data_IF_111237348347
#
_entry.id   IF_111237348347
#
_cell.length_a   1.000
_cell.length_b   1.000
_cell.length_c   1.000
_cell.angle_alpha   90.00
_cell.angle_beta   90.00
_cell.angle_gamma   90.00
#
_symmetry.space_group_name_H-M   'P 1'
#
loop_
_entity.id
_entity.type
_entity.pdbx_description
1 polymer ?
#
# COMPACT_ATOMS: atom_id res chain seq x y z
N UNK A 1 -19.73 2.79 1.29
CA UNK A 1 -18.97 3.82 1.58
C UNK A 1 -18.00 4.11 0.04
N UNK A 2 -18.24 5.00 -0.16
CA UNK A 2 -18.00 5.02 -1.93
C UNK A 2 -16.59 5.87 -2.09
N UNK A 3 -15.62 5.35 -2.41
CA UNK A 3 -14.34 5.80 -2.28
C UNK A 3 -14.62 5.76 -3.77
N UNK A 4 -14.18 7.39 -3.63
CA UNK A 4 -14.11 8.39 -4.94
C UNK A 4 -12.82 9.11 -5.71
N UNK A 5 -12.20 9.09 -4.09
CA UNK A 5 -10.84 9.76 -4.37
C UNK A 5 -9.66 9.45 -3.86
N UNK A 6 -8.62 9.01 -4.53
CA UNK A 6 -7.59 9.09 -3.42
C UNK A 6 -6.85 10.14 -3.23
N UNK A 7 -5.87 10.22 -2.27
CA UNK A 7 -5.28 11.60 -1.87
C UNK A 7 -4.35 11.75 -3.28
N UNK A 8 -4.29 13.31 -3.18
CA UNK A 8 -3.75 13.66 -4.54
C UNK A 8 -1.80 13.79 -4.65
N UNK A 9 -1.68 13.34 -3.54
CA UNK A 9 -0.21 13.55 -3.06
C UNK A 9 0.13 11.74 -3.48
N UNK A 10 -0.33 11.40 -3.77
CA UNK A 10 -0.47 9.47 -4.09
C UNK A 10 -0.07 9.26 -5.18
N UNK A 11 1.01 8.52 -5.91
CA UNK A 11 0.88 8.54 -7.19
C UNK A 11 -0.05 8.05 -8.12
N UNK A 12 -0.86 8.35 -9.24
CA UNK A 12 -1.63 8.22 -10.18
C UNK A 12 -1.83 7.04 -10.24
N UNK A 13 -1.37 5.82 -10.56
CA UNK A 13 -1.04 4.40 -11.06
C UNK A 13 -1.52 3.30 -9.54
N UNK A 14 -0.68 4.00 -8.65
CA UNK A 14 -1.17 3.41 -6.70
C UNK A 14 -2.33 4.05 -6.69
N UNK A 15 -2.82 4.98 -6.58
CA UNK A 15 -4.44 5.63 -6.38
C UNK A 15 -5.27 4.70 -7.00
N UNK A 16 -5.17 4.65 -8.53
CA UNK A 16 -5.93 3.61 -9.74
C UNK A 16 -6.56 2.82 -8.56
N UNK A 17 -5.36 1.35 -8.60
CA UNK A 17 -5.32 0.03 -8.18
C UNK A 17 -5.97 0.05 -6.68
N UNK A 18 -5.51 0.97 -6.01
CA UNK A 18 -6.30 1.27 -4.31
C UNK A 18 -7.91 1.38 -4.46
N UNK A 19 -7.93 2.01 -5.31
CA UNK A 19 -9.57 2.37 -6.05
C UNK A 19 -10.15 1.59 -6.56
N UNK A 20 -9.80 0.68 -6.96
CA UNK A 20 -9.99 -0.60 -7.81
C UNK A 20 -10.43 -1.47 -6.60
N UNK A 21 -9.06 -1.86 -5.72
CA UNK A 21 -9.37 -2.86 -4.75
C UNK A 21 -10.45 -2.54 -3.64
N UNK A 22 -10.69 -1.54 -3.28
CA UNK A 22 -11.67 -0.86 -2.58
C UNK A 22 -13.07 -1.16 -3.07
N UNK A 23 -13.19 -0.65 -4.04
CA UNK A 23 -14.39 -1.23 -5.18
C UNK A 23 -14.47 -2.81 -4.64
N UNK A 24 -13.79 -3.54 -5.66
CA UNK A 24 -13.86 -4.63 -5.35
C UNK A 24 -14.18 -6.15 -3.73
N UNK A 25 -13.37 -4.85 -2.85
CA UNK A 25 -13.78 -5.22 -1.50
C UNK A 25 -15.31 -5.07 -1.47
N UNK A 26 -16.12 -3.97 -1.71
CA UNK A 26 -17.86 -2.76 -1.35
C UNK A 26 -18.56 -4.27 -2.29
N UNK A 27 -18.04 -4.68 -3.80
CA UNK A 27 -18.58 -5.77 -4.36
C UNK A 27 -18.58 -7.22 -4.03
N UNK A 28 -18.10 -7.70 -2.74
CA UNK A 28 -17.60 -8.78 -2.38
C UNK A 28 -16.80 -10.15 -3.15
N UNK A 29 -16.34 -8.77 -4.60
CA UNK A 29 -15.09 -9.57 -5.60
C UNK A 29 -14.02 -10.00 -4.39
N UNK A 30 -13.55 -10.98 -3.49
CA UNK A 30 -12.77 -10.64 -3.20
C UNK A 30 -11.45 -11.25 -3.62
N UNK A 31 -11.34 -12.34 -4.71
CA UNK A 31 -10.01 -12.42 -5.90
C UNK A 31 -10.09 -11.15 -5.96
N UNK A 32 -10.34 -10.37 -6.95
CA UNK A 32 -10.26 -9.26 -7.03
C UNK A 32 -9.63 -8.34 -6.78
N UNK A 33 -10.29 -8.29 -5.59
CA UNK A 33 -9.68 -7.06 -4.45
C UNK A 33 -8.21 -7.61 -3.77
N UNK A 34 -8.35 -8.86 -4.05
CA UNK A 34 -6.95 -9.13 -3.49
C UNK A 34 -5.80 -8.76 -4.68
N UNK A 35 -5.72 -8.97 -5.55
CA UNK A 35 -5.19 -8.88 -6.58
C UNK A 35 -4.67 -7.70 -6.85
N UNK A 36 -6.00 -6.71 -6.90
CA UNK A 36 -5.80 -5.63 -7.25
C UNK A 36 -4.61 -4.88 -5.98
N UNK A 37 -4.97 -5.06 -4.79
CA UNK A 37 -4.26 -4.45 -3.62
C UNK A 37 -2.56 -5.10 -3.86
N UNK A 38 -2.56 -6.11 -3.84
CA UNK A 38 -1.04 -6.35 -4.71
C UNK A 38 -0.23 -5.92 -5.65
N UNK A 39 -0.84 -5.30 -6.76
CA UNK A 39 -0.47 -4.99 -7.88
C UNK A 39 -0.24 -3.19 -7.28
N UNK A 40 -1.33 -2.51 -6.57
CA UNK A 40 -1.24 -1.12 -6.04
C UNK A 40 0.38 -1.55 -5.17
N UNK A 41 0.65 -2.40 -4.26
CA UNK A 41 1.59 -2.44 -3.34
C UNK A 41 2.81 -2.73 -3.93
N UNK A 42 3.05 -3.77 -5.27
CA UNK A 42 4.10 -3.73 -6.18
C UNK A 42 4.84 -2.70 -6.90
N UNK A 43 3.36 -1.36 -7.08
CA UNK A 43 3.96 -0.37 -7.95
C UNK A 43 4.56 0.75 -6.86
N UNK A 44 3.96 0.81 -6.00
CA UNK A 44 4.26 1.43 -4.50
C UNK A 44 5.83 1.21 -3.76
N UNK A 45 5.93 0.10 -4.40
CA UNK A 45 7.49 -0.70 -3.37
C UNK A 45 8.29 -0.03 -4.88
N UNK A 46 7.71 -0.08 -6.05
CA UNK A 46 9.08 0.28 -7.14
C UNK A 46 8.86 1.90 -7.51
N UNK A 47 8.03 2.37 -7.18
CA UNK A 47 7.91 3.98 -7.20
C UNK A 47 9.25 3.93 -6.16
N UNK A 48 9.20 3.74 -4.71
CA UNK A 48 10.22 3.48 -3.77
C UNK A 48 11.87 2.94 -4.26
N UNK A 49 12.02 2.39 -5.58
CA UNK A 49 12.80 1.94 -5.96
C UNK A 49 13.79 0.65 -5.46
N UNK A 50 12.57 0.03 -4.82
CA UNK A 50 12.83 -1.26 -5.00
C UNK A 50 13.40 -2.65 -6.13
N UNK A 51 14.11 -3.65 -5.66
CA UNK A 51 14.62 -4.37 -6.93
C UNK A 51 14.20 -5.61 -6.48
N UNK A 52 14.23 -6.18 -7.09
CA UNK A 52 13.23 -7.42 -7.46
C UNK A 52 12.87 -7.96 -8.64
N UNK A 53 12.56 -9.36 -8.63
CA UNK A 53 11.84 -9.93 -9.40
C UNK A 53 10.23 -10.66 -9.15
N UNK A 54 10.21 -10.74 -7.53
CA UNK A 54 9.32 -10.84 -7.03
C UNK A 54 8.83 -9.70 -5.52
N UNK A 55 7.65 -9.73 -5.35
CA UNK A 55 6.89 -8.77 -4.33
C UNK A 55 7.74 -8.95 -2.70
N UNK A 56 8.15 -10.53 -2.36
CA UNK A 56 9.11 -10.35 -0.86
C UNK A 56 10.70 -9.61 -1.28
N UNK A 57 11.42 -9.91 -2.74
CA UNK A 57 12.08 -9.00 -3.16
C UNK A 57 12.08 -7.77 -3.01
N UNK A 58 11.72 -7.27 -3.30
CA UNK A 58 10.89 -5.86 -3.43
C UNK A 58 11.04 -5.39 -1.74
N UNK A 59 10.39 -5.85 -0.90
CA UNK A 59 9.93 -5.56 0.26
C UNK A 59 11.32 -5.50 1.34
N UNK A 60 12.06 -7.26 0.74
CA UNK A 60 13.27 -7.21 1.67
C UNK A 60 14.15 -6.42 1.42
N UNK A 61 14.56 -5.83 0.08
CA UNK A 61 15.55 -4.97 -0.68
C UNK A 61 15.39 -3.40 0.58
N UNK A 62 13.85 -3.02 0.34
CA UNK A 62 13.43 -1.57 1.04
C UNK A 62 13.76 -1.88 2.31
N UNK A 63 13.21 -2.98 3.29
CA UNK A 63 13.56 -2.99 4.29
C UNK A 63 15.22 -3.18 4.26
N UNK A 64 16.19 -3.56 3.62
CA UNK A 64 18.14 -3.41 3.78
C UNK A 64 18.17 -2.49 3.63
N UNK A 65 17.34 -1.63 2.87
CA UNK A 65 18.04 -0.12 2.59
C UNK A 65 17.38 0.51 3.58
N UNK A 66 16.23 0.54 4.87
CA UNK A 66 15.86 1.20 5.78
C UNK A 66 14.64 2.13 5.71
N UNK A 67 14.18 1.84 4.36
CA UNK A 67 13.26 2.66 4.18
C UNK A 67 11.84 1.79 4.41
N UNK A 68 11.93 0.65 5.00
CA UNK A 68 11.21 -0.42 5.25
C UNK A 68 11.36 -0.70 6.53
N UNK A 69 10.18 -0.43 7.72
CA UNK A 69 10.33 -0.62 8.92
C UNK A 69 10.05 -2.02 9.12
N UNK A 70 10.77 -2.96 10.04
CA UNK A 70 11.64 -4.53 9.40
C UNK A 70 9.74 -5.56 10.02
N UNK A 71 8.89 -4.64 10.75
CA UNK A 71 7.60 -5.37 11.00
C UNK A 71 7.45 -5.66 9.57
N UNK A 72 7.16 -4.73 8.48
CA UNK A 72 6.71 -4.79 7.35
C UNK A 72 6.57 -5.86 6.53
N UNK A 73 8.15 -6.33 6.65
CA UNK A 73 9.11 -7.50 5.82
C UNK A 73 7.71 -8.60 6.74
N UNK A 74 7.42 -9.33 8.01
CA UNK A 74 6.84 -10.02 8.44
C UNK A 74 5.38 -9.94 7.86
N UNK A 75 5.07 -9.11 7.74
CA UNK A 75 3.71 -9.00 6.96
C UNK A 75 3.40 -9.02 5.74
N UNK A 76 4.37 -8.91 5.16
CA UNK A 76 4.59 -9.11 4.13
C UNK A 76 4.60 -10.48 3.00
N UNK A 77 5.06 -11.16 4.30
CA UNK A 77 5.30 -12.88 3.92
C UNK A 77 3.85 -13.16 3.94
N UNK A 78 3.16 -12.91 4.79
CA UNK A 78 1.54 -13.38 5.30
C UNK A 78 0.52 -12.60 3.70
N UNK A 79 1.34 -11.71 3.43
CA UNK A 79 -0.21 -11.03 2.04
C UNK A 79 0.33 -12.07 0.65
N UNK A 80 1.80 -12.40 0.89
CA UNK A 80 1.99 -12.86 -0.73
C UNK A 80 1.40 -14.19 -0.57
N UNK A 81 1.92 -15.03 0.78
CA UNK A 81 0.83 -16.56 0.79
C UNK A 81 -0.84 -16.07 0.56
N UNK A 82 -1.45 -15.60 1.07
CA UNK A 82 -2.69 -14.67 0.54
C UNK A 82 -3.06 -14.57 -1.43
N UNK A 83 -2.00 -13.91 -1.62
CA UNK A 83 -1.91 -13.17 -2.96
C UNK A 83 -1.95 -13.98 -4.09
N UNK A 84 -0.93 -15.01 -3.56
CA UNK A 84 -0.52 -16.25 -4.53
C UNK A 84 -1.67 -16.93 -5.27
N UNK A 85 -2.44 -17.36 -4.03
CA UNK A 85 -3.50 -17.93 -3.80
C UNK A 85 -4.66 -17.79 -4.91
N UNK A 86 -5.08 -16.52 -5.17
CA UNK A 86 -5.94 -15.91 -5.78
C UNK A 86 -5.63 -15.87 -6.98
N UNK A 87 -4.07 -15.93 -7.68
CA UNK A 87 -3.54 -15.16 -8.62
C UNK A 87 -2.72 -16.93 -9.53
N UNK A 88 -3.23 -17.73 -8.70
CA UNK A 88 -2.86 -18.94 -9.24
C UNK A 88 -4.11 -20.39 -8.87
N UNK A 89 -5.32 -20.24 -9.49
CA UNK A 89 -6.28 -21.03 -8.98
C UNK A 89 -5.97 -22.27 -9.23
N UNK A 90 -5.72 -23.36 -8.34
CA UNK A 90 -5.60 -24.64 -7.80
C UNK A 90 -7.30 -24.96 -8.52
N UNK A 91 -7.94 -26.10 -9.30
CA UNK A 91 -8.97 -26.33 -9.34
C UNK A 91 -9.82 -27.28 -8.19
N UNK A 92 -9.26 -27.12 -6.98
CA UNK A 92 -9.76 -27.45 -5.21
C UNK A 92 -9.29 -26.53 -4.18
N UNK A 93 -9.19 -25.07 -4.76
CA UNK A 93 -8.89 -24.13 -4.21
C UNK A 93 -10.18 -23.52 -4.23
N UNK A 94 -10.56 -23.26 -2.75
CA UNK A 94 -11.97 -22.46 -2.17
C UNK A 94 -11.71 -21.10 -2.57
N UNK A 95 -13.07 -19.67 -2.75
CA UNK A 95 -12.82 -18.58 -2.85
C UNK A 95 -11.68 -18.41 -1.86
N UNK A 96 -10.99 -17.21 -2.27
CA UNK A 96 -10.72 -15.99 -0.73
C UNK A 96 -11.39 -15.43 -0.45
N UNK A 97 -10.74 -15.99 1.42
CA UNK A 97 -11.46 -15.52 2.29
C UNK A 97 -11.79 -13.96 2.30
N UNK A 98 -13.15 -13.64 2.56
CA UNK A 98 -13.66 -12.20 2.86
C UNK A 98 -12.07 -11.74 3.87
N UNK A 99 -11.66 -12.08 4.89
CA UNK A 99 -11.04 -11.61 5.80
C UNK A 99 -9.55 -11.19 5.42
N UNK A 100 -8.78 -12.53 4.37
CA UNK A 100 -7.88 -12.05 3.81
C UNK A 100 -7.88 -10.84 2.71
N UNK A 101 -8.97 -11.19 1.70
CA UNK A 101 -8.67 -9.98 1.18
C UNK A 101 -9.41 -8.48 1.47
N UNK A 102 -9.44 -8.42 2.54
CA UNK A 102 -9.57 -7.02 3.72
C UNK A 102 -8.42 -6.63 4.64
N UNK A 103 -7.45 -7.96 4.88
CA UNK A 103 -6.53 -7.89 4.96
C UNK A 103 -4.88 -7.46 4.89
N UNK A 104 -5.75 -8.00 3.48
CA UNK A 104 -3.92 -7.15 1.85
C UNK A 104 -4.64 -5.92 1.99
N UNK A 105 -5.83 -5.04 2.04
CA UNK A 105 -6.35 -3.99 1.20
C UNK A 105 -5.62 -3.14 3.01
N UNK A 106 -5.66 -3.46 4.36
CA UNK A 106 -5.72 -3.16 5.08
C UNK A 106 -4.48 -2.86 5.09
N UNK A 107 -3.36 -3.98 4.62
CA UNK A 107 -1.57 -3.45 4.73
C UNK A 107 -1.92 -2.65 3.94
N UNK A 108 -1.71 -2.55 2.50
CA UNK A 108 -2.03 -1.49 1.49
C UNK A 108 -2.16 -0.56 1.77
N UNK A 109 -2.95 0.20 2.70
CA UNK A 109 -3.45 1.69 3.45
C UNK A 109 -2.47 2.01 3.79
N UNK A 110 -1.80 0.71 5.05
CA UNK A 110 -1.18 0.96 5.74
C UNK A 110 0.62 1.53 5.02
N UNK A 111 0.47 0.73 4.48
CA UNK A 111 2.10 1.38 3.19
C UNK A 111 1.93 2.70 2.98
N UNK A 112 0.68 2.71 1.87
CA UNK A 112 0.65 3.95 1.48
C UNK A 112 0.59 5.36 2.64
N UNK A 113 -0.01 5.31 3.30
CA UNK A 113 0.35 6.02 4.32
C UNK A 113 1.71 6.42 5.14
N UNK A 114 2.46 5.23 5.39
CA UNK A 114 3.73 5.30 5.68
C UNK A 114 4.60 6.02 4.65
N UNK A 115 4.18 5.62 3.29
CA UNK A 115 5.32 6.27 2.34
C UNK A 115 4.46 7.06 1.94
N UNK A 116 3.96 7.76 1.71
CA UNK A 116 3.51 8.94 0.97
C UNK A 116 2.83 10.03 1.95
N UNK A 117 2.08 9.56 3.13
CA UNK A 117 1.11 10.79 3.46
C UNK A 117 1.89 10.79 5.06
N UNK A 118 2.79 10.07 5.63
CA UNK A 118 3.58 10.24 6.90
C UNK A 118 4.53 11.83 6.04
N UNK A 119 5.33 10.86 5.97
CA UNK A 119 6.42 12.37 4.52
C UNK A 119 5.77 13.71 4.36
N UNK A 120 4.57 13.28 3.30
CA UNK A 120 4.15 14.72 2.70
C UNK A 120 3.29 15.15 4.80
N UNK A 121 2.53 14.67 5.56
CA UNK A 121 2.31 15.39 6.53
C UNK A 121 3.18 16.13 7.54
N UNK A 122 4.38 15.72 7.34
CA UNK A 122 5.65 16.26 8.33
C UNK A 122 6.32 17.29 7.62
N UNK A 123 6.15 17.01 6.35
CA UNK A 123 6.51 18.54 5.45
C UNK A 123 5.53 19.55 5.91
N UNK A 124 4.34 19.64 5.91
CA UNK A 124 3.17 20.51 6.33
C UNK A 124 3.62 20.62 7.60
N UNK A 125 4.02 19.63 8.35
CA UNK A 125 4.35 20.40 10.15
C UNK A 125 5.33 21.55 9.97
N UNK A 126 6.86 21.15 9.09
CA UNK A 126 7.48 21.94 9.02
C UNK A 126 7.76 23.41 8.58
N UNK A 127 6.50 23.17 7.17
CA UNK A 127 6.48 24.44 6.56
C UNK A 127 5.56 25.49 7.52
N UNK A 128 4.80 25.19 7.96
CA UNK A 128 3.97 25.79 9.46
C UNK A 128 4.85 26.22 10.35
N UNK A 129 5.89 25.28 11.29
CA UNK A 129 6.75 25.86 11.93
C UNK A 129 7.66 27.26 11.31
N UNK A 130 8.12 27.43 10.25
CA UNK A 130 9.02 28.06 9.40
C UNK A 130 7.94 29.18 9.35
N UNK A 131 6.58 29.35 9.26
CA UNK A 131 5.71 30.53 9.20
C UNK A 131 5.59 31.24 10.52
N UNK A 132 5.21 30.19 10.84
CA UNK A 132 5.20 31.33 12.99
C UNK A 132 6.78 31.77 13.31
N UNK A 133 8.13 31.48 12.54
CA UNK A 133 9.30 31.85 13.17
C UNK A 133 9.78 33.49 12.16
N UNK A 134 8.26 34.04 11.97
CA UNK A 134 8.87 35.56 11.08
C UNK A 134 7.76 36.42 11.44
N UNK A 135 7.32 36.05 12.36
CA UNK A 135 6.45 37.40 13.17
C UNK A 135 7.30 38.38 13.96
N UNK A 136 7.89 37.55 14.93
CA UNK A 136 8.42 38.54 15.48
C UNK A 136 10.55 39.27 15.35
N UNK A 137 9.90 40.37 14.43
CA UNK A 137 10.91 41.36 14.13
C UNK A 137 10.23 42.50 13.43
N UNK A 138 9.92 43.62 14.16
CA UNK A 138 9.39 44.67 13.69
C UNK A 138 9.15 45.15 14.75
#
# INVERSE_FOLDING_TARGET
MKFEKYPEHWPEAVGRYWLQAKRNICDENWDAAALMARSALQIALRDQGAKGKFLKQEINDLAAEGVLPPIMKDWSDHVRELGNDSAHPNPSQGPTNPQDAQDILCFLDFLLEYLYSLPHRIQQYRERGKKDGCKDSS
#
